data_IF_299946429530
#
_entry.id   IF_299946429530
#
_cell.length_a   1.000
_cell.length_b   1.000
_cell.length_c   1.000
_cell.angle_alpha   90.00
_cell.angle_beta   90.00
_cell.angle_gamma   90.00
#
_symmetry.space_group_name_H-M   'P 1'
#
loop_
_entity.id
_entity.type
_entity.pdbx_description
1 polymer ?
#
# COMPACT_ATOMS: atom_id res chain seq x y z
N UNK A 1 28.22 2.87 -13.74
CA UNK A 1 28.80 3.46 -12.53
C UNK A 1 28.29 4.84 -12.01
N UNK A 2 28.09 5.84 -13.29
CA UNK A 2 27.48 7.04 -12.80
C UNK A 2 25.84 7.00 -12.36
N UNK A 3 25.24 6.10 -13.21
CA UNK A 3 23.81 6.43 -12.52
C UNK A 3 23.15 5.34 -11.41
N UNK A 4 24.11 4.48 -10.90
CA UNK A 4 23.81 4.18 -9.52
C UNK A 4 24.57 4.49 -8.43
N UNK A 5 25.78 5.85 -8.47
CA UNK A 5 26.01 7.12 -7.58
C UNK A 5 24.87 7.75 -7.77
N UNK A 6 23.63 8.89 -8.59
CA UNK A 6 22.71 9.00 -8.35
C UNK A 6 21.58 8.77 -7.93
N UNK A 7 21.33 7.59 -8.00
CA UNK A 7 20.39 6.95 -7.15
C UNK A 7 20.40 7.15 -5.71
N UNK A 8 21.78 6.31 -5.17
CA UNK A 8 22.32 6.65 -3.98
C UNK A 8 22.03 7.97 -3.23
N UNK A 9 22.79 8.92 -4.12
CA UNK A 9 22.98 10.11 -3.64
C UNK A 9 21.19 10.66 -3.44
N UNK A 10 20.20 10.34 -4.32
CA UNK A 10 19.01 10.94 -4.45
C UNK A 10 18.12 10.12 -2.74
N UNK A 11 18.86 9.06 -2.68
CA UNK A 11 18.35 8.52 -1.51
C UNK A 11 18.67 8.72 -0.37
N UNK A 12 19.45 9.49 -0.76
CA UNK A 12 20.32 9.82 0.86
C UNK A 12 19.30 11.07 1.06
N UNK A 13 19.62 12.16 0.10
CA UNK A 13 18.22 13.39 0.03
C UNK A 13 17.22 13.03 0.30
N UNK A 14 16.57 12.14 -0.18
CA UNK A 14 15.45 11.45 0.66
C UNK A 14 15.23 10.88 1.94
N UNK A 15 16.53 10.53 2.52
CA UNK A 15 16.43 10.24 4.08
C UNK A 15 16.79 11.37 4.92
N UNK A 16 17.45 12.15 4.37
CA UNK A 16 17.27 13.56 4.83
C UNK A 16 16.62 14.21 5.00
N UNK A 17 15.21 13.94 3.89
CA UNK A 17 13.88 14.76 3.79
C UNK A 17 13.08 14.09 4.76
N UNK A 18 12.83 13.14 5.13
CA UNK A 18 12.26 12.04 6.08
C UNK A 18 12.61 12.44 7.35
N UNK A 19 14.12 12.46 7.41
CA UNK A 19 14.39 13.01 9.30
C UNK A 19 14.21 14.32 9.61
N UNK A 20 14.14 15.51 8.21
CA UNK A 20 13.77 16.22 8.78
C UNK A 20 11.74 16.93 9.36
N UNK A 21 11.50 15.98 8.17
CA UNK A 21 9.86 15.99 8.01
C UNK A 21 9.19 15.59 9.45
N UNK A 22 9.89 14.23 10.02
CA UNK A 22 9.60 14.18 10.74
C UNK A 22 9.86 14.39 12.45
N UNK A 23 10.87 15.75 12.34
CA UNK A 23 11.29 16.04 13.56
C UNK A 23 10.13 17.04 13.21
N UNK A 24 9.81 18.13 12.64
CA UNK A 24 8.79 18.41 12.17
C UNK A 24 7.47 18.43 12.71
N UNK A 25 6.82 17.13 12.15
CA UNK A 25 5.87 16.29 12.48
C UNK A 25 5.98 16.04 13.78
N UNK A 26 6.48 15.88 14.45
CA UNK A 26 6.59 15.64 16.33
C UNK A 26 6.51 16.97 16.73
N UNK A 27 7.39 17.92 16.09
CA UNK A 27 6.85 19.43 17.16
C UNK A 27 5.35 19.78 16.44
N UNK A 28 4.67 19.56 15.82
CA UNK A 28 3.77 20.21 15.43
C UNK A 28 2.25 19.62 16.26
N UNK A 29 2.95 18.31 16.14
CA UNK A 29 1.54 17.54 16.63
C UNK A 29 1.75 17.11 17.90
N UNK A 30 2.72 17.73 18.93
CA UNK A 30 3.50 17.35 20.13
C UNK A 30 2.13 17.35 21.35
N UNK A 31 1.13 18.45 21.28
CA UNK A 31 -0.25 18.44 21.85
C UNK A 31 -0.78 16.95 21.92
N UNK A 32 -0.83 16.54 20.13
CA UNK A 32 -1.54 15.43 20.15
C UNK A 32 -0.97 14.15 20.77
N UNK A 33 -1.82 13.27 21.91
CA UNK A 33 -1.39 12.52 22.05
C UNK A 33 -0.86 11.02 21.41
N UNK A 34 0.41 10.69 21.49
CA UNK A 34 1.18 9.52 21.08
C UNK A 34 2.02 10.35 19.97
N UNK A 35 1.95 11.53 20.11
CA UNK A 35 3.36 12.21 19.27
C UNK A 35 3.99 12.97 19.95
N UNK A 36 4.13 13.28 21.44
CA UNK A 36 4.30 14.06 22.16
C UNK A 36 6.12 13.03 22.47
N UNK A 37 6.68 12.96 21.74
CA UNK A 37 7.83 12.26 21.55
C UNK A 37 8.96 13.17 21.50
N UNK A 38 9.96 13.06 22.12
CA UNK A 38 11.37 13.95 22.39
C UNK A 38 12.41 13.22 21.61
N UNK A 39 12.31 13.74 19.99
CA UNK A 39 13.77 13.08 19.25
C UNK A 39 14.80 12.86 20.05
N UNK A 40 15.65 11.56 19.42
CA UNK A 40 17.00 11.35 20.11
C UNK A 40 17.89 11.39 19.07
N UNK A 41 18.76 12.34 18.76
CA UNK A 41 19.86 12.43 17.47
C UNK A 41 20.90 11.70 16.84
N UNK A 42 21.42 11.22 18.39
CA UNK A 42 23.26 11.15 17.56
C UNK A 42 23.22 9.81 17.08
N UNK A 43 22.35 8.51 17.06
CA UNK A 43 22.81 7.11 16.42
C UNK A 43 21.97 7.62 14.93
N UNK A 44 21.30 8.60 14.65
CA UNK A 44 20.51 8.92 13.14
C UNK A 44 21.19 8.10 11.81
N UNK A 45 22.63 8.29 12.46
CA UNK A 45 23.80 8.36 10.38
C UNK A 45 24.01 6.47 10.93
N UNK A 46 24.07 6.18 11.50
CA UNK A 46 24.39 4.48 11.19
C UNK A 46 22.74 3.98 10.34
N UNK A 47 21.64 4.26 10.92
CA UNK A 47 20.70 3.74 10.54
C UNK A 47 20.18 4.16 9.05
N UNK A 48 20.85 5.50 8.79
CA UNK A 48 20.98 6.09 7.11
C UNK A 48 21.45 4.60 6.54
N UNK A 49 22.80 4.35 6.85
CA UNK A 49 23.70 3.25 6.01
C UNK A 49 22.98 1.92 5.93
N UNK A 50 22.30 1.57 7.20
CA UNK A 50 21.96 -0.30 7.64
C UNK A 50 20.72 0.36 6.34
N UNK A 51 19.66 1.37 6.06
CA UNK A 51 18.92 1.29 4.89
C UNK A 51 19.32 1.54 3.51
N UNK A 52 20.40 1.57 3.16
CA UNK A 52 20.45 1.55 1.86
C UNK A 52 21.07 0.17 1.93
N UNK A 53 20.92 -1.31 2.76
CA UNK A 53 21.42 -2.67 2.35
C UNK A 53 20.19 -2.78 1.11
N UNK A 54 19.14 -2.76 1.04
CA UNK A 54 18.31 -3.18 0.63
C UNK A 54 18.63 -3.03 -1.42
N UNK A 55 19.46 -1.46 -1.45
CA UNK A 55 19.74 -0.77 -2.52
C UNK A 55 20.81 -1.61 -3.33
N UNK A 56 21.38 -2.36 -2.84
CA UNK A 56 22.28 -2.66 -3.69
C UNK A 56 21.60 -4.06 -4.54
N UNK A 57 20.46 -4.58 -4.11
CA UNK A 57 19.82 -5.35 -5.17
C UNK A 57 18.80 -5.05 -5.76
N UNK A 58 18.35 -3.14 -5.37
CA UNK A 58 16.93 -3.23 -6.14
C UNK A 58 17.65 -2.16 -7.80
N UNK A 59 17.11 -2.67 -8.48
CA UNK A 59 17.22 -2.76 -10.19
C UNK A 59 16.12 -1.88 -10.49
N UNK A 60 16.29 -1.00 -11.66
CA UNK A 60 15.52 -0.69 -12.44
C UNK A 60 15.17 -1.15 -13.69
N UNK A 61 14.32 -2.14 -13.34
CA UNK A 61 13.81 -3.40 -14.80
C UNK A 61 12.12 -2.85 -14.54
N UNK A 62 11.60 -2.81 -15.70
CA UNK A 62 10.40 -2.52 -16.17
C UNK A 62 10.51 -4.02 -15.86
N UNK A 63 9.58 -4.44 -14.41
CA UNK A 63 8.98 -5.36 -13.78
C UNK A 63 7.83 -4.75 -12.71
N UNK A 64 6.28 -5.17 -12.99
CA UNK A 64 5.77 -4.36 -12.09
C UNK A 64 5.90 -4.95 -10.33
N UNK A 65 6.82 -5.91 -10.47
CA UNK A 65 7.01 -6.55 -8.83
C UNK A 65 8.53 -6.05 -8.53
N UNK A 66 9.62 -5.39 -9.56
CA UNK A 66 10.13 -4.64 -8.97
C UNK A 66 9.74 -2.90 -8.69
N UNK A 67 8.77 -2.84 -9.55
CA UNK A 67 7.86 -1.18 -8.84
C UNK A 67 8.31 -1.40 -7.80
N UNK A 68 6.71 -2.38 -7.49
CA UNK A 68 5.85 -2.78 -6.12
C UNK A 68 7.18 -2.38 -5.38
N UNK A 69 8.61 -3.23 -4.64
CA UNK A 69 9.09 -3.25 -4.29
C UNK A 69 9.76 -2.14 -3.74
N UNK A 70 10.19 -1.17 -5.00
CA UNK A 70 10.85 -0.19 -4.66
C UNK A 70 10.08 0.85 -3.87
N UNK A 71 8.80 1.05 -4.35
CA UNK A 71 7.61 1.73 -3.52
C UNK A 71 7.77 1.40 -2.17
N UNK A 72 7.70 0.28 -2.19
CA UNK A 72 7.71 -0.48 -0.39
C UNK A 72 8.72 0.12 0.36
N UNK A 73 10.23 -0.01 -0.66
CA UNK A 73 11.05 0.50 0.27
C UNK A 73 11.00 1.85 0.28
N UNK A 74 10.89 2.68 -0.09
CA UNK A 74 10.36 4.30 -0.29
C UNK A 74 10.01 4.66 0.63
N UNK A 75 8.63 3.91 0.31
CA UNK A 75 7.32 4.34 1.63
C UNK A 75 7.73 3.89 3.39
N UNK A 76 7.99 2.59 3.05
CA UNK A 76 7.83 1.39 4.68
C UNK A 76 9.18 1.67 5.14
N UNK A 77 9.92 1.26 4.61
CA UNK A 77 11.53 0.49 4.73
C UNK A 77 12.36 1.97 4.73
N UNK A 78 12.63 2.68 4.07
CA UNK A 78 13.68 3.75 4.71
C UNK A 78 12.75 4.66 5.95
N UNK A 79 11.19 5.09 6.11
CA UNK A 79 10.97 5.02 7.00
C UNK A 79 10.98 4.75 7.98
N UNK A 80 10.63 3.77 7.93
CA UNK A 80 10.76 2.63 9.59
C UNK A 80 12.55 2.87 9.82
N UNK A 81 13.27 2.91 8.81
CA UNK A 81 14.92 2.92 9.39
C UNK A 81 15.23 4.07 10.57
N UNK A 82 14.16 5.27 9.75
CA UNK A 82 14.90 6.84 9.97
C UNK A 82 14.26 6.87 11.19
N UNK A 83 12.78 7.28 11.32
CA UNK A 83 12.13 7.36 12.52
C UNK A 83 12.12 6.55 13.57
N UNK A 84 11.86 4.88 13.27
CA UNK A 84 11.98 4.29 14.30
C UNK A 84 13.33 4.50 15.54
N UNK A 85 14.34 4.40 15.30
CA UNK A 85 15.40 4.94 15.94
C UNK A 85 15.11 6.27 16.85
N UNK A 86 15.08 7.18 16.10
CA UNK A 86 14.51 8.75 16.04
C UNK A 86 13.42 8.86 17.66
N UNK A 87 12.70 7.56 17.60
CA UNK A 87 11.77 7.82 19.21
C UNK A 87 12.57 6.96 19.96
N UNK A 88 13.12 5.62 19.84
CA UNK A 88 13.50 4.61 20.32
C UNK A 88 14.84 4.50 21.35
N UNK A 89 15.39 5.91 21.23
CA UNK A 89 16.16 6.27 22.33
C UNK A 89 17.72 5.60 21.20
N UNK A 90 17.90 4.81 19.90
CA UNK A 90 19.02 4.32 19.39
C UNK A 90 19.44 2.74 20.12
N UNK A 91 18.58 2.29 21.34
CA UNK A 91 19.14 1.01 21.88
C UNK A 91 20.00 0.21 20.69
N UNK A 92 20.93 -0.58 21.65
CA UNK A 92 21.32 -1.80 20.44
C UNK A 92 20.58 -2.82 19.72
N UNK A 93 18.98 -3.15 20.72
CA UNK A 93 18.05 -3.71 20.27
C UNK A 93 17.23 -3.15 18.96
N UNK A 94 16.76 -1.62 18.99
CA UNK A 94 16.82 -0.78 18.00
C UNK A 94 17.27 -1.08 16.83
N UNK A 95 19.03 -1.02 16.64
CA UNK A 95 20.02 -1.88 15.88
C UNK A 95 19.40 -2.82 15.04
N UNK A 96 19.58 -4.08 15.97
CA UNK A 96 19.38 -5.57 15.77
C UNK A 96 17.75 -5.93 14.87
N UNK A 97 16.52 -4.98 15.25
CA UNK A 97 15.77 -5.23 15.42
C UNK A 97 15.45 -4.42 13.38
N UNK A 98 15.64 -3.32 13.45
CA UNK A 98 16.16 -2.24 12.30
C UNK A 98 16.68 -3.03 10.77
N UNK A 99 17.83 -3.53 11.44
CA UNK A 99 18.83 -4.46 10.88
C UNK A 99 18.20 -5.56 10.10
N UNK A 100 17.53 -6.69 11.29
CA UNK A 100 16.58 -7.69 10.43
C UNK A 100 15.46 -7.19 9.69
N UNK A 101 14.96 -6.08 10.36
CA UNK A 101 13.99 -5.77 8.93
C UNK A 101 14.60 -5.87 7.63
N UNK A 102 15.40 -5.14 8.03
CA UNK A 102 16.16 -4.62 6.47
C UNK A 102 17.06 -5.99 5.86
N UNK A 103 17.74 -6.64 6.49
CA UNK A 103 17.92 -8.12 5.85
C UNK A 103 16.81 -8.97 5.20
N UNK A 104 16.04 -8.87 6.50
CA UNK A 104 14.10 -9.54 5.57
C UNK A 104 13.95 -9.48 4.33
N UNK A 105 14.02 -7.76 4.16
CA UNK A 105 13.37 -7.22 3.06
C UNK A 105 14.35 -7.28 1.78
N UNK A 106 15.56 -7.36 2.33
CA UNK A 106 16.95 -7.76 1.11
C UNK A 106 17.03 -8.90 0.50
N UNK A 107 16.51 -10.17 1.68
CA UNK A 107 15.83 -11.53 1.24
C UNK A 107 14.67 -11.60 0.49
N UNK A 108 13.42 -10.83 0.67
CA UNK A 108 12.83 -10.98 -0.09
C UNK A 108 13.07 -10.15 -1.75
N UNK A 109 13.74 -9.22 -1.61
CA UNK A 109 14.33 -9.47 -3.33
C UNK A 109 14.87 -9.96 -4.03
N UNK A 110 15.77 -10.81 -3.13
CA UNK A 110 16.58 -12.43 -3.50
C UNK A 110 15.86 -12.86 -4.19
N UNK A 111 14.75 -13.48 -3.49
CA UNK A 111 13.68 -14.15 -3.36
C UNK A 111 13.18 -14.03 -4.95
N UNK A 112 12.39 -12.40 -4.94
CA UNK A 112 12.39 -12.06 -5.91
C UNK A 112 12.95 -12.71 -7.17
N UNK A 113 14.03 -12.23 -7.14
CA UNK A 113 15.16 -12.20 -8.41
C UNK A 113 15.31 -13.96 -8.88
N UNK A 114 15.31 -14.77 -8.09
CA UNK A 114 15.53 -16.26 -8.44
C UNK A 114 14.01 -16.49 -8.89
N UNK A 115 13.08 -16.32 -8.33
CA UNK A 115 11.84 -16.83 -9.14
C UNK A 115 11.31 -16.25 -10.22
N UNK A 116 11.65 -14.88 -10.77
CA UNK A 116 11.39 -14.05 -11.41
C UNK A 116 12.03 -15.17 -12.51
N UNK A 117 12.59 -15.83 -13.09
CA UNK A 117 12.78 -17.34 -13.69
C UNK A 117 12.01 -17.93 -13.88
N UNK A 118 11.09 -18.20 -12.77
CA UNK A 118 10.31 -19.30 -13.00
C UNK A 118 9.05 -19.01 -13.79
N UNK A 119 8.94 -19.66 -14.89
CA UNK A 119 7.74 -19.61 -15.43
C UNK A 119 6.77 -20.72 -15.40
N UNK A 120 5.48 -19.94 -14.87
CA UNK A 120 4.64 -21.46 -15.45
C UNK A 120 3.63 -21.40 -16.47
N UNK A 121 2.89 -22.63 -17.50
CA UNK A 121 2.46 -22.55 -18.20
C UNK A 121 0.87 -21.56 -17.77
N UNK A 122 0.69 -20.53 -18.80
CA UNK A 122 -0.45 -19.56 -18.25
C UNK A 122 -1.83 -20.24 -19.07
N UNK A 123 -2.84 -20.38 -18.91
CA UNK A 123 -3.81 -20.64 -19.08
C UNK A 123 -4.49 -19.63 -20.45
N UNK A 124 -4.66 -20.17 -21.49
CA UNK A 124 -5.08 -19.31 -22.66
C UNK A 124 -6.15 -18.90 -22.70
N UNK A 125 -6.56 -18.05 -22.11
CA UNK A 125 -8.06 -17.34 -21.92
C UNK A 125 -8.88 -16.57 -23.20
N UNK A 126 -9.58 -16.86 -23.90
CA UNK A 126 -10.11 -15.76 -24.96
C UNK A 126 -10.64 -14.44 -24.19
N UNK A 127 -10.92 -13.49 -25.12
CA UNK A 127 -10.90 -12.56 -24.41
C UNK A 127 -12.34 -12.08 -24.32
N UNK A 128 -13.59 -12.93 -24.99
CA UNK A 128 -14.69 -12.98 -25.02
C UNK A 128 -14.81 -13.42 -23.25
N UNK A 129 -14.73 -14.44 -22.68
CA UNK A 129 -14.84 -15.57 -21.88
C UNK A 129 -14.25 -14.53 -20.91
N UNK A 130 -12.91 -13.83 -20.74
CA UNK A 130 -12.57 -13.07 -19.65
C UNK A 130 -13.70 -11.52 -19.50
N UNK A 131 -14.01 -11.13 -20.64
CA UNK A 131 -14.95 -10.38 -20.74
C UNK A 131 -16.33 -10.65 -19.45
N UNK A 132 -16.37 -11.60 -19.90
CA UNK A 132 -17.78 -12.09 -19.37
C UNK A 132 -17.55 -12.39 -17.15
N UNK A 133 -16.29 -12.61 -17.50
CA UNK A 133 -15.53 -13.41 -16.27
C UNK A 133 -15.49 -11.77 -15.50
N UNK A 134 -14.89 -10.86 -15.77
CA UNK A 134 -14.83 -9.51 -15.12
C UNK A 134 -15.90 -8.89 -15.16
N UNK A 135 -16.96 -9.05 -16.05
CA UNK A 135 -18.21 -8.12 -15.91
C UNK A 135 -19.17 -9.07 -14.60
N UNK A 136 -19.27 -10.28 -15.05
CA UNK A 136 -20.01 -10.96 -13.86
C UNK A 136 -19.26 -11.14 -12.57
N UNK A 137 -18.18 -10.81 -12.27
CA UNK A 137 -17.58 -10.37 -11.00
C UNK A 137 -18.06 -9.01 -10.84
N UNK A 138 -18.44 -7.86 -11.59
CA UNK A 138 -18.66 -6.43 -11.71
C UNK A 138 -20.36 -6.40 -11.04
N UNK A 139 -21.11 -7.33 -11.67
CA UNK A 139 -22.69 -7.98 -11.71
C UNK A 139 -22.86 -8.44 -10.09
N UNK A 140 -21.89 -9.42 -9.59
CA UNK A 140 -21.72 -10.19 -8.40
C UNK A 140 -21.17 -8.68 -7.36
N UNK A 141 -20.44 -8.28 -7.50
CA UNK A 141 -20.35 -6.67 -6.54
C UNK A 141 -21.16 -6.08 -6.20
N UNK A 142 -22.13 -5.31 -7.37
CA UNK A 142 -23.22 -4.77 -7.69
C UNK A 142 -24.38 -5.12 -7.00
N UNK A 143 -24.50 -6.31 -6.83
CA UNK A 143 -25.72 -7.45 -5.93
C UNK A 143 -25.60 -7.26 -4.84
N UNK A 144 -24.54 -7.70 -4.07
CA UNK A 144 -23.89 -7.21 -2.91
C UNK A 144 -23.69 -6.11 -2.13
N UNK A 145 -23.72 -4.79 -3.08
CA UNK A 145 -23.72 -3.87 -2.90
C UNK A 145 -25.51 -3.21 -2.53
N UNK A 146 -26.14 -3.28 -3.51
CA UNK A 146 -27.43 -2.81 -3.49
C UNK A 146 -28.69 -3.88 -2.14
N UNK A 147 -27.94 -5.02 -1.94
CA UNK A 147 -28.49 -6.10 -1.08
C UNK A 147 -28.48 -5.98 0.38
N UNK A 148 -27.25 -4.84 0.44
CA UNK A 148 -26.52 -4.70 2.47
C UNK A 148 -27.71 -3.65 2.54
N UNK A 149 -28.15 -3.84 3.54
CA UNK A 149 -28.74 -2.89 4.66
C UNK A 149 -28.47 -1.46 5.28
N UNK A 150 -26.42 -1.38 4.42
CA UNK A 150 -26.26 -0.10 4.80
C UNK A 150 -26.21 0.70 3.42
N UNK A 151 -27.03 -0.08 2.62
CA UNK A 151 -27.25 0.79 0.94
C UNK A 151 -27.60 1.98 1.47
N UNK A 152 -27.06 3.04 0.09
CA UNK A 152 -27.51 3.95 0.01
C UNK A 152 -27.29 4.89 -1.46
N UNK A 153 -28.04 5.36 -1.93
CA UNK A 153 -27.95 6.21 -3.21
C UNK A 153 -27.18 7.71 -2.93
N UNK A 154 -26.91 8.06 -1.59
CA UNK A 154 -26.48 9.48 -1.57
C UNK A 154 -25.45 9.21 -0.57
N UNK A 155 -24.62 10.44 -1.46
CA UNK A 155 -22.95 10.84 -1.48
C UNK A 155 -23.19 11.14 0.45
N UNK A 156 -22.23 10.53 1.44
CA UNK A 156 -22.11 11.20 2.34
C UNK A 156 -21.84 12.44 2.27
N UNK A 157 -21.46 13.49 3.22
CA UNK A 157 -20.99 14.55 3.39
C UNK A 157 -19.39 14.43 3.80
N UNK A 158 -18.81 14.46 3.16
CA UNK A 158 -16.71 14.45 2.82
C UNK A 158 -16.42 14.43 4.19
N UNK A 159 -17.22 15.85 5.26
CA UNK A 159 -16.60 15.23 6.64
C UNK A 159 -17.21 15.07 7.65
N UNK A 160 -17.90 14.05 7.57
CA UNK A 160 -18.96 13.00 8.55
C UNK A 160 -19.16 12.33 8.04
N UNK A 161 -18.18 11.02 7.13
CA UNK A 161 -17.79 9.94 6.79
C UNK A 161 -17.63 9.07 8.25
N UNK A 162 -17.30 8.90 8.72
CA UNK A 162 -17.23 8.45 10.15
C UNK A 162 -18.28 7.47 10.77
N UNK A 163 -19.82 8.19 10.89
CA UNK A 163 -20.66 7.99 11.71
C UNK A 163 -21.48 6.61 10.50
N UNK A 164 -21.31 7.41 9.00
CA UNK A 164 -21.59 6.33 7.72
C UNK A 164 -20.79 4.69 7.74
N UNK A 165 -19.46 4.89 8.48
CA UNK A 165 -18.19 3.88 8.10
C UNK A 165 -18.65 2.62 9.57
N UNK A 166 -18.96 3.54 10.63
CA UNK A 166 -20.08 2.58 11.80
C UNK A 166 -20.86 2.09 11.78
N UNK A 167 -21.80 2.79 11.16
CA UNK A 167 -22.97 1.92 10.49
C UNK A 167 -22.73 0.94 9.66
N UNK A 168 -22.15 1.46 8.68
CA UNK A 168 -21.68 -0.11 7.62
C UNK A 168 -21.17 -0.96 8.24
N UNK A 169 -20.46 -1.04 8.99
CA UNK A 169 -19.97 -2.07 9.89
C UNK A 169 -20.28 -2.62 10.35
N UNK A 170 -21.79 -2.03 11.39
CA UNK A 170 -22.37 -2.84 12.36
C UNK A 170 -23.34 -3.53 11.20
N UNK A 171 -24.05 -2.86 10.45
CA UNK A 171 -24.86 -3.71 9.71
C UNK A 171 -24.60 -4.47 8.24
N UNK A 172 -23.29 -4.58 7.79
CA UNK A 172 -22.78 -5.14 6.74
C UNK A 172 -21.95 -7.01 7.44
N UNK A 173 -22.43 -7.98 6.86
CA UNK A 173 -21.88 -9.04 7.06
C UNK A 173 -20.48 -9.32 6.45
N UNK A 174 -19.28 -10.12 7.60
CA UNK A 174 -18.10 -10.19 7.08
C UNK A 174 -17.78 -10.61 5.79
N UNK A 175 -18.28 -11.49 5.05
CA UNK A 175 -18.20 -11.61 3.66
C UNK A 175 -19.06 -10.40 2.51
N UNK A 176 -19.65 -9.88 3.12
CA UNK A 176 -20.45 -8.92 2.15
C UNK A 176 -19.07 -7.58 2.16
N UNK A 177 -18.67 -7.23 3.58
CA UNK A 177 -17.56 -6.64 3.49
C UNK A 177 -16.81 -7.08 3.01
N UNK A 178 -16.38 -8.39 2.69
CA UNK A 178 -15.14 -8.36 1.57
C UNK A 178 -15.43 -8.52 0.36
N UNK A 179 -16.44 -8.86 -0.53
CA UNK A 179 -16.54 -8.52 -1.47
C UNK A 179 -16.56 -6.78 -2.18
N UNK A 180 -17.47 -6.27 -1.24
CA UNK A 180 -17.56 -4.83 -1.38
C UNK A 180 -16.37 -4.11 -1.24
N UNK A 181 -15.36 -4.56 0.01
CA UNK A 181 -13.93 -3.72 -0.53
C UNK A 181 -13.44 -4.25 -1.55
N UNK A 182 -13.14 -5.97 -2.06
CA UNK A 182 -12.63 -6.19 -3.02
C UNK A 182 -12.98 -5.39 -4.40
N UNK A 183 -14.33 -5.33 -4.56
CA UNK A 183 -14.99 -4.40 -5.45
C UNK A 183 -14.50 -3.33 -5.92
N UNK A 184 -14.49 -2.55 -4.34
CA UNK A 184 -14.16 -1.14 -5.08
C UNK A 184 -12.58 -1.02 -5.18
N UNK A 185 -11.94 -1.72 -4.46
CA UNK A 185 -10.25 -1.50 -4.45
C UNK A 185 -9.61 -2.04 -6.00
N UNK A 186 -10.47 -3.53 -6.34
CA UNK A 186 -9.68 -4.31 -7.31
C UNK A 186 -11.00 -4.73 -8.34
N UNK A 187 -11.58 -5.00 -8.37
CA UNK A 187 -13.03 -5.04 -9.58
C UNK A 187 -13.40 -3.96 -10.15
N UNK A 188 -13.57 -2.46 -9.77
CA UNK A 188 -13.69 -1.29 -10.39
C UNK A 188 -12.77 -1.34 -10.95
N UNK A 189 -11.74 -0.40 -10.69
CA UNK A 189 -10.23 -0.40 -11.13
C UNK A 189 -9.97 -1.06 -12.50
N UNK A 190 -9.94 -2.72 -12.16
CA UNK A 190 -9.83 -3.56 -13.29
C UNK A 190 -11.09 -3.56 -14.55
N UNK A 191 -11.96 -3.34 -14.30
CA UNK A 191 -12.92 -3.14 -15.78
C UNK A 191 -12.92 -1.84 -16.66
N UNK A 192 -12.43 -0.74 -15.68
CA UNK A 192 -11.79 0.61 -16.01
C UNK A 192 -10.59 0.56 -17.09
N UNK A 193 -9.42 -0.10 -16.47
CA UNK A 193 -8.45 -0.73 -17.79
C UNK A 193 -9.19 -1.43 -18.28
N UNK A 194 -9.17 -2.17 -18.46
CA UNK A 194 -9.88 -3.32 -18.93
C UNK A 194 -11.06 -2.73 -20.42
N UNK A 195 -11.29 -2.05 -20.15
CA UNK A 195 -12.29 -0.84 -21.18
C UNK A 195 -11.14 -0.44 -22.28
N UNK A 196 -10.22 0.06 -22.03
CA UNK A 196 -9.07 0.42 -22.91
C UNK A 196 -8.07 -0.55 -24.11
N UNK A 197 -8.89 -2.23 -23.85
CA UNK A 197 -8.90 -3.39 -24.42
C UNK A 197 -9.75 -3.82 -24.68
N UNK A 198 -10.99 -3.52 -24.95
CA UNK A 198 -12.13 -3.83 -25.82
C UNK A 198 -12.72 -2.93 -26.21
N UNK A 199 -13.76 -3.40 -27.56
CA UNK A 199 -14.39 -2.46 -28.40
C UNK A 199 -15.65 -2.35 -28.44
N UNK A 200 -16.70 -1.21 -29.24
CA UNK A 200 -17.61 -1.43 -29.33
C UNK A 200 -18.33 -0.93 -28.05
N UNK A 201 -19.61 -1.42 -27.91
CA UNK A 201 -20.52 -1.00 -26.84
C UNK A 201 -20.50 -1.62 -25.42
N UNK A 202 -19.86 -2.81 -25.04
CA UNK A 202 -19.11 -3.65 -24.01
C UNK A 202 -18.03 -2.52 -23.73
N UNK A 203 -17.28 -1.68 -24.21
CA UNK A 203 -16.21 -0.73 -23.76
C UNK A 203 -16.99 0.28 -22.48
N UNK A 204 -18.30 0.87 -23.10
CA UNK A 204 -19.01 2.03 -22.44
C UNK A 204 -19.46 0.93 -21.22
N UNK A 205 -19.64 -0.43 -21.54
CA UNK A 205 -20.24 -0.77 -20.36
C UNK A 205 -19.76 -1.44 -19.40
N UNK A 206 -18.36 -1.74 -19.32
CA UNK A 206 -17.63 -1.26 -18.28
C UNK A 206 -16.96 -0.89 -17.58
N UNK A 207 -16.97 0.41 -17.95
CA UNK A 207 -16.83 1.92 -17.51
C UNK A 207 -17.96 2.41 -17.02
N UNK A 208 -19.24 2.14 -17.25
CA UNK A 208 -20.73 2.28 -16.02
C UNK A 208 -20.34 1.37 -15.16
N UNK A 209 -20.04 0.24 -15.38
CA UNK A 209 -19.97 -0.38 -14.19
C UNK A 209 -18.74 -0.46 -13.12
N UNK A 210 -17.88 -0.21 -13.51
CA UNK A 210 -16.71 0.31 -12.90
C UNK A 210 -17.15 1.46 -12.43
N UNK A 211 -17.91 2.80 -12.89
CA UNK A 211 -18.12 4.06 -12.21
C UNK A 211 -19.42 3.96 -11.12
N UNK A 212 -20.07 3.28 -11.67
CA UNK A 212 -21.41 2.74 -10.56
C UNK A 212 -20.69 2.17 -9.21
N UNK A 213 -20.28 0.90 -9.40
CA UNK A 213 -19.49 -0.11 -8.21
C UNK A 213 -18.65 1.15 -7.42
N UNK A 214 -17.65 2.06 -7.83
CA UNK A 214 -17.01 2.76 -6.98
C UNK A 214 -18.11 4.02 -6.31
N UNK A 215 -19.12 4.28 -6.85
CA UNK A 215 -20.02 5.48 -6.51
C UNK A 215 -20.84 4.75 -5.59
N UNK A 216 -21.70 3.88 -5.95
CA UNK A 216 -22.41 2.90 -4.92
C UNK A 216 -22.11 2.45 -3.46
N UNK A 217 -20.28 1.89 -3.38
CA UNK A 217 -19.67 1.60 -2.29
C UNK A 217 -19.50 2.61 -1.66
N UNK A 218 -18.81 4.13 -2.39
CA UNK A 218 -18.34 5.01 -1.45
C UNK A 218 -20.12 5.56 -0.66
N UNK A 219 -21.35 5.78 -1.51
CA UNK A 219 -22.58 6.11 -0.82
C UNK A 219 -22.78 4.94 0.43
N UNK A 220 -22.67 3.76 0.48
CA UNK A 220 -22.69 2.97 1.63
C UNK A 220 -21.91 3.23 2.64
N UNK A 221 -20.76 2.86 2.35
CA UNK A 221 -19.42 3.01 3.21
C UNK A 221 -18.59 3.79 3.89
N UNK A 222 -19.43 5.28 2.93
CA UNK A 222 -18.05 6.24 2.70
C UNK A 222 -16.78 6.24 2.99
N UNK A 223 -16.17 5.00 2.25
CA UNK A 223 -14.54 5.03 1.88
C UNK A 223 -13.95 5.86 0.59
N UNK A 224 -13.40 6.85 1.30
CA UNK A 224 -13.14 8.19 0.10
C UNK A 224 -12.16 7.11 -0.70
N UNK A 225 -11.11 6.58 -0.29
CA UNK A 225 -10.22 6.13 -1.08
C UNK A 225 -10.83 5.09 -2.30
N UNK A 226 -11.78 4.12 -2.30
CA UNK A 226 -12.41 3.87 -3.19
C UNK A 226 -13.08 4.93 -3.98
N UNK A 227 -13.87 5.74 -3.71
CA UNK A 227 -14.54 6.72 -4.73
C UNK A 227 -12.97 7.39 -5.12
N UNK A 228 -11.94 7.62 -4.80
CA UNK A 228 -11.31 7.72 -6.09
C UNK A 228 -10.22 6.85 -6.94
N UNK A 229 -10.26 5.78 -6.15
CA UNK A 229 -9.24 4.79 -6.72
C UNK A 229 -9.41 4.59 -8.37
N UNK A 230 -10.41 4.91 -9.05
CA UNK A 230 -10.57 5.16 -10.15
C UNK A 230 -10.03 6.19 -11.36
N UNK A 231 -9.57 7.67 -10.13
CA UNK A 231 -9.13 8.38 -10.77
C UNK A 231 -8.01 7.99 -10.75
N UNK A 232 -6.99 7.64 -9.43
CA UNK A 232 -5.60 7.39 -9.18
C UNK A 232 -4.94 6.15 -10.19
N UNK A 233 -5.75 5.29 -10.52
CA UNK A 233 -5.45 3.90 -11.76
C UNK A 233 -5.76 4.39 -12.73
N UNK A 234 -6.08 5.66 -13.46
CA UNK A 234 -6.42 6.05 -15.02
C UNK A 234 -5.02 7.23 -15.12
N UNK A 235 -5.02 7.65 -13.65
CA UNK A 235 -3.69 9.13 -13.60
C UNK A 235 -2.47 8.18 -13.58
N UNK A 236 -2.12 6.89 -12.59
CA UNK A 236 -0.73 6.44 -12.55
C UNK A 236 -0.67 5.66 -14.04
N UNK A 237 -1.94 4.96 -15.18
CA UNK A 237 -1.54 4.04 -16.36
C UNK A 237 -1.17 5.12 -17.30
N UNK A 238 -1.67 6.73 -17.38
CA UNK A 238 -0.90 7.38 -18.70
C UNK A 238 0.10 7.54 -18.00
N UNK A 239 0.63 8.55 -16.56
CA UNK A 239 2.03 8.37 -16.69
C UNK A 239 2.90 7.63 -16.51
N UNK A 240 2.36 5.76 -16.06
CA UNK A 240 3.74 5.18 -16.44
C UNK A 240 3.84 4.82 -17.86
N UNK A 241 2.76 4.74 -18.60
CA UNK A 241 2.94 4.27 -20.24
C UNK A 241 3.97 5.49 -20.91
N UNK A 242 4.79 4.95 -21.99
CA UNK A 242 6.08 4.91 -22.14
C UNK A 242 7.05 5.55 -21.19
N UNK A 243 7.05 5.46 -19.83
CA UNK A 243 8.05 5.81 -19.19
C UNK A 243 9.20 4.45 -19.16
N UNK A 244 10.66 5.03 -19.50
CA UNK A 244 11.35 3.69 -19.56
C UNK A 244 12.10 3.12 -17.55
N UNK A 245 12.20 3.86 -16.97
CA UNK A 245 12.47 4.42 -15.35
C UNK A 245 12.02 4.59 -14.69
N UNK A 246 10.83 3.77 -13.81
CA UNK A 246 9.47 4.35 -13.23
C UNK A 246 10.46 4.30 -11.66
N UNK A 247 11.14 3.31 -11.23
CA UNK A 247 11.83 3.91 -9.95
C UNK A 247 12.32 4.79 -9.34
N UNK A 248 13.29 5.28 -10.39
CA UNK A 248 13.84 6.82 -10.59
C UNK A 248 12.60 7.84 -10.73
N UNK A 249 11.21 7.94 -11.24
CA UNK A 249 10.78 8.52 -11.49
C UNK A 249 9.74 8.94 -10.26
N UNK A 250 9.67 7.90 -9.53
CA UNK A 250 8.60 7.80 -8.15
C UNK A 250 9.53 8.48 -7.42
N UNK A 251 10.94 8.21 -7.36
CA UNK A 251 11.88 8.96 -6.25
C UNK A 251 11.88 10.11 -6.71
N UNK A 252 11.60 10.73 -7.98
CA UNK A 252 11.17 11.86 -8.17
C UNK A 252 10.57 12.45 -7.59
N UNK A 253 9.23 12.18 -8.13
CA UNK A 253 7.67 12.37 -7.77
C UNK A 253 7.97 12.91 -5.94
N UNK A 254 8.07 11.74 -5.30
CA UNK A 254 8.47 11.88 -3.73
C UNK A 254 8.83 13.60 -3.65
N UNK A 255 10.42 13.21 -4.26
CA UNK A 255 11.25 14.34 -3.90
C UNK A 255 10.55 15.71 -4.17
N UNK A 256 9.67 15.69 -5.40
CA UNK A 256 9.36 16.95 -5.68
C UNK A 256 8.32 17.47 -5.41
N UNK A 257 7.15 16.26 -4.62
CA UNK A 257 6.10 16.32 -3.70
C UNK A 257 6.47 17.56 -1.99
N UNK A 258 7.88 17.15 -1.96
CA UNK A 258 8.27 17.34 -0.90
C UNK A 258 8.89 18.97 -0.67
N UNK A 259 9.36 18.99 -1.97
CA UNK A 259 9.92 20.46 -2.29
C UNK A 259 8.52 21.39 -2.52
N UNK A 260 7.61 20.65 -3.29
CA UNK A 260 6.61 21.53 -3.39
C UNK A 260 5.96 21.32 -2.38
N UNK A 261 5.55 21.18 -1.30
CA UNK A 261 5.59 20.82 0.18
C UNK A 261 5.68 22.05 1.04
N UNK A 262 7.38 22.28 1.19
CA UNK A 262 7.72 23.40 2.17
C UNK A 262 7.81 24.57 1.44
N UNK A 263 7.73 24.71 -0.06
CA UNK A 263 7.45 25.10 -0.74
C UNK A 263 5.81 26.46 -1.02
N UNK A 264 5.01 25.88 -1.11
CA UNK A 264 3.78 26.01 -0.65
C UNK A 264 3.22 26.40 1.19
N UNK A 265 3.87 25.58 1.98
CA UNK A 265 4.17 26.20 3.36
C UNK A 265 4.87 27.26 3.21
N UNK A 266 5.79 27.40 3.08
CA UNK A 266 6.55 29.04 3.16
C UNK A 266 5.95 30.00 2.49
N UNK A 267 4.68 30.01 1.49
CA UNK A 267 4.28 30.72 0.35
C UNK A 267 3.10 31.55 0.70
N UNK A 268 2.33 30.16 1.42
CA UNK A 268 0.98 30.37 1.46
C UNK A 268 0.39 29.59 2.95
N UNK A 269 1.44 29.79 3.56
CA UNK A 269 1.14 29.22 5.51
C UNK A 269 0.05 27.86 5.01
N UNK A 270 0.71 27.45 3.57
CA UNK A 270 -0.62 25.92 3.67
C UNK A 270 -0.11 24.56 4.49
N UNK A 271 -0.25 24.61 5.80
CA UNK A 271 0.55 23.94 6.50
C UNK A 271 0.10 22.40 6.96
N UNK A 272 -1.27 22.81 6.91
CA UNK A 272 -2.63 21.10 7.74
C UNK A 272 -2.46 20.51 6.63
N UNK A 273 -2.67 20.74 5.44
CA UNK A 273 -3.45 19.52 4.18
C UNK A 273 -2.34 18.69 4.06
N UNK A 274 -1.24 19.17 4.37
CA UNK A 274 0.20 18.60 3.66
C UNK A 274 1.00 18.13 4.66
N UNK A 275 1.24 18.57 5.71
CA UNK A 275 2.46 17.84 6.79
C UNK A 275 1.24 16.61 7.19
N UNK A 276 -0.41 16.85 7.47
CA UNK A 276 -1.48 15.87 7.38
C UNK A 276 -1.55 14.79 6.41
N UNK A 277 -1.10 14.62 5.08
CA UNK A 277 -0.61 13.88 4.36
C UNK A 277 0.55 12.78 4.96
N UNK A 278 1.97 13.78 4.52
CA UNK A 278 3.19 13.43 5.20
C UNK A 278 3.00 12.38 6.15
N UNK A 279 2.38 12.56 7.32
CA UNK A 279 1.97 12.29 8.76
C UNK A 279 1.16 10.75 8.61
N UNK A 280 0.69 10.87 7.78
CA UNK A 280 0.11 9.54 7.35
C UNK A 280 0.70 9.16 6.78
N UNK A 281 1.57 8.88 5.32
CA UNK A 281 1.74 7.76 4.83
C UNK A 281 3.14 7.37 5.44
N UNK A 282 4.26 8.45 5.64
CA UNK A 282 5.34 8.03 5.79
C UNK A 282 5.71 7.70 7.84
N UNK A 283 4.87 8.64 8.67
CA UNK A 283 5.15 8.84 9.85
C UNK A 283 4.33 7.95 11.12
N UNK A 284 3.13 7.91 10.59
CA UNK A 284 1.73 7.30 11.14
C UNK A 284 2.20 5.64 11.13
N UNK A 285 2.36 5.41 10.44
CA UNK A 285 2.85 3.73 9.78
C UNK A 285 3.65 3.48 9.99
N UNK A 286 4.74 3.99 10.81
CA UNK A 286 6.51 3.93 11.29
C UNK A 286 5.87 3.88 13.04
N UNK A 287 5.85 5.01 13.50
CA UNK A 287 5.04 5.06 14.99
C UNK A 287 4.54 4.12 15.46
N UNK A 288 3.45 3.57 15.03
CA UNK A 288 2.48 2.12 14.66
C UNK A 288 3.58 0.86 15.26
N UNK A 289 4.27 0.92 14.32
CA UNK A 289 4.99 0.12 13.93
C UNK A 289 6.05 -0.23 15.32
N UNK A 290 6.51 1.59 15.94
CA UNK A 290 7.22 1.27 16.66
C UNK A 290 6.30 0.87 18.30
N UNK A 291 4.90 1.63 18.33
CA UNK A 291 3.88 0.95 19.77
C UNK A 291 3.93 -0.35 19.33
N UNK A 292 3.79 -1.14 18.08
CA UNK A 292 3.86 -2.60 18.06
C UNK A 292 4.90 -3.25 18.85
N UNK A 293 5.87 -2.76 19.00
CA UNK A 293 7.23 -3.14 19.17
C UNK A 293 7.48 -3.28 20.60
N UNK A 294 7.52 -1.51 21.03
CA UNK A 294 7.62 -1.23 22.30
C UNK A 294 6.27 -2.14 22.93
N UNK A 295 4.99 -2.19 22.71
CA UNK A 295 3.99 -2.99 23.44
C UNK A 295 4.85 -3.96 23.49
N UNK A 296 4.83 -4.88 22.65
CA UNK A 296 5.39 -6.42 22.67
C UNK A 296 6.63 -6.54 23.26
N UNK A 297 7.83 -6.23 23.36
CA UNK A 297 9.07 -6.49 24.10
C UNK A 297 9.46 -5.66 24.56
N UNK A 298 9.34 -4.29 25.26
CA UNK A 298 9.68 -3.41 26.19
C UNK A 298 8.59 -3.95 27.33
N UNK A 299 6.99 -3.86 27.01
CA UNK A 299 6.45 -3.88 28.24
C UNK A 299 5.61 -5.29 28.88
N UNK A 300 6.64 -6.64 27.61
CA UNK A 300 6.18 -7.49 28.07
C UNK A 300 4.90 -7.83 28.05
N UNK A 301 4.15 -7.66 27.43
CA UNK A 301 2.97 -8.13 27.37
C UNK A 301 2.16 -9.30 26.18
N UNK A 302 0.91 -9.71 26.60
CA UNK A 302 0.55 -10.89 25.74
C UNK A 302 0.59 -11.15 24.22
N UNK A 303 0.54 -12.08 23.34
CA UNK A 303 0.74 -11.87 21.99
C UNK A 303 -0.82 -11.69 21.94
N UNK A 304 -1.40 -10.52 21.08
CA UNK A 304 -2.94 -10.64 20.97
C UNK A 304 -3.22 -10.56 19.50
N UNK A 305 -4.47 -10.62 18.86
CA UNK A 305 -5.09 -10.41 17.40
C UNK A 305 -6.16 -8.67 17.86
N UNK A 306 -6.28 -8.62 19.18
CA UNK A 306 -6.84 -7.10 19.26
C UNK A 306 -5.71 -6.27 19.90
N UNK A 307 -4.40 -5.89 19.45
CA UNK A 307 -2.78 -5.38 19.24
C UNK A 307 -3.37 -3.69 18.96
N UNK A 308 -3.81 -3.99 17.66
CA UNK A 308 -4.29 -2.52 16.77
C UNK A 308 -5.24 -1.17 18.39
N UNK A 309 -6.08 -2.64 18.87
CA UNK A 309 -7.21 -1.66 20.07
C UNK A 309 -6.55 -0.94 20.58
N UNK A 310 -6.42 -1.85 21.56
CA UNK A 310 -5.38 -1.85 22.78
C UNK A 310 -4.10 -0.76 22.31
N UNK A 311 -3.56 -0.60 21.19
CA UNK A 311 -2.44 0.06 21.30
C UNK A 311 -3.00 1.32 20.79
N UNK A 312 -4.02 1.75 20.36
CA UNK A 312 -4.76 3.10 20.15
C UNK A 312 -5.08 3.67 21.62
N UNK A 313 -5.84 2.34 22.43
CA UNK A 313 -5.68 2.72 23.74
C UNK A 313 -5.18 3.76 24.34
N UNK A 314 -3.64 3.04 24.81
CA UNK A 314 -2.56 3.08 25.15
C UNK A 314 -1.48 4.22 25.48
N UNK A 315 -1.23 3.87 23.60
CA UNK A 315 -0.42 5.13 23.46
C UNK A 315 -1.10 6.44 22.28
N UNK A 316 -2.21 6.49 21.70
CA UNK A 316 -3.27 7.86 22.02
C UNK A 316 -4.53 7.55 22.49
N UNK A 317 -4.66 6.74 23.39
CA UNK A 317 -5.84 7.53 24.14
C UNK A 317 -7.15 7.31 23.65
N UNK A 318 -7.33 6.96 22.55
CA UNK A 318 -8.42 6.72 21.80
C UNK A 318 -9.46 4.98 21.65
N UNK A 319 -10.52 5.17 21.51
CA UNK A 319 -11.32 3.69 21.07
C UNK A 319 -11.06 3.53 19.23
N UNK A 320 -9.68 4.37 18.72
CA UNK A 320 -9.74 3.48 17.87
C UNK A 320 -9.33 2.47 17.09
N UNK A 321 -8.13 2.40 16.07
CA UNK A 321 -7.41 1.01 15.27
C UNK A 321 -6.21 1.65 15.13
N UNK A 322 -4.73 1.43 16.13
CA UNK A 322 -4.23 1.69 15.68
C UNK A 322 -3.12 1.07 14.63
N UNK A 323 -4.01 1.21 13.02
CA UNK A 323 -3.01 0.52 11.78
C UNK A 323 -1.48 0.54 11.21
N UNK A 324 -1.15 -1.00 11.14
CA UNK A 324 0.05 -1.17 11.07
C UNK A 324 0.26 -1.75 10.29
N UNK A 325 1.41 -1.95 8.98
CA UNK A 325 1.82 -2.96 8.33
C UNK A 325 2.10 -4.25 8.79
N UNK A 326 2.72 -5.12 7.98
CA UNK A 326 2.55 -6.60 8.28
C UNK A 326 3.53 -6.70 9.15
N UNK A 327 5.25 -5.94 9.49
CA UNK A 327 5.96 -5.93 10.41
C UNK A 327 5.35 -5.78 11.78
N UNK A 328 4.52 -4.62 12.03
CA UNK A 328 3.74 -4.57 13.69
C UNK A 328 3.25 -5.38 13.76
N UNK A 329 2.25 -5.96 12.79
CA UNK A 329 1.01 -6.74 12.75
C UNK A 329 1.89 -8.77 13.26
N UNK A 330 2.80 -8.48 12.54
CA UNK A 330 3.53 -9.46 12.68
C UNK A 330 4.25 -10.11 14.25
N UNK A 331 4.61 -9.15 14.91
CA UNK A 331 5.45 -8.62 15.79
C UNK A 331 4.04 -8.92 17.22
N UNK A 332 3.05 -8.23 17.00
CA UNK A 332 2.37 -8.02 18.05
C UNK A 332 2.11 -9.67 18.53
N UNK A 333 1.54 -10.78 17.04
CA UNK A 333 1.10 -11.76 17.03
C UNK A 333 1.63 -13.15 17.74
N UNK A 334 3.10 -13.03 17.12
CA UNK A 334 3.80 -14.21 17.72
C UNK A 334 5.18 -13.37 17.65
N UNK A 335 5.52 -12.17 18.51
CA UNK A 335 6.82 -11.67 18.30
C UNK A 335 8.25 -12.11 16.97
N UNK A 336 9.19 -11.94 17.10
CA UNK A 336 9.93 -12.53 16.01
C UNK A 336 9.39 -13.41 15.39
N UNK A 337 8.89 -14.55 15.51
CA UNK A 337 8.51 -15.56 14.50
C UNK A 337 7.06 -15.22 13.85
N UNK A 338 6.71 -14.49 14.45
CA UNK A 338 5.51 -13.97 13.29
C UNK A 338 5.99 -12.76 12.48
N UNK A 339 7.42 -12.09 12.85
CA UNK A 339 7.84 -11.24 11.64
C UNK A 339 8.22 -12.08 10.58
N UNK A 340 8.99 -13.43 10.73
CA UNK A 340 9.31 -14.23 9.63
C UNK A 340 8.14 -14.96 9.30
N UNK A 341 7.29 -15.56 9.59
CA UNK A 341 6.02 -15.78 9.32
C UNK A 341 5.40 -14.75 8.26
N UNK A 342 5.64 -13.23 9.10
CA UNK A 342 4.75 -12.15 8.25
C UNK A 342 5.91 -12.16 6.70
N UNK A 343 6.62 -12.15 6.98
CA UNK A 343 7.79 -11.67 5.70
C UNK A 343 7.63 -13.42 4.92
N UNK A 344 7.44 -14.21 4.97
CA UNK A 344 7.12 -15.38 4.67
C UNK A 344 5.92 -15.19 3.45
N UNK A 345 4.90 -15.01 4.16
CA UNK A 345 3.91 -14.79 3.56
C UNK A 345 3.53 -13.47 2.32
N UNK A 346 4.47 -12.64 2.82
CA UNK A 346 4.87 -11.71 1.78
C UNK A 346 5.52 -12.65 0.88
N UNK A 347 6.69 -12.67 0.70
CA UNK A 347 7.22 -13.40 -0.47
C UNK A 347 5.85 -14.22 -1.34
N UNK A 348 5.30 -15.20 -0.14
CA UNK A 348 4.30 -15.79 -1.52
C UNK A 348 3.96 -14.85 -2.64
N UNK A 349 3.08 -13.82 -2.06
CA UNK A 349 2.15 -12.61 -2.60
C UNK A 349 3.26 -12.10 -3.54
N UNK A 350 4.31 -11.99 -3.24
CA UNK A 350 5.15 -11.57 -4.52
C UNK A 350 5.58 -12.08 -5.51
N UNK A 351 5.37 -13.94 -5.22
CA UNK A 351 5.37 -15.01 -6.12
C UNK A 351 3.85 -14.92 -6.76
N UNK A 352 2.92 -14.80 -6.36
CA UNK A 352 1.63 -15.30 -7.13
C UNK A 352 1.77 -13.68 -7.87
N UNK A 353 1.90 -12.43 -7.48
CA UNK A 353 2.33 -11.27 -8.32
C UNK A 353 2.97 -11.44 -9.80
N UNK A 354 4.22 -12.09 -9.68
CA UNK A 354 5.36 -12.09 -10.35
C UNK A 354 4.66 -13.28 -11.31
N UNK A 355 4.10 -14.40 -11.10
CA UNK A 355 3.11 -15.51 -11.51
C UNK A 355 2.31 -14.47 -12.60
N UNK A 356 0.94 -13.68 -12.04
CA UNK A 356 -0.21 -13.46 -12.44
C UNK A 356 0.04 -12.22 -13.73
N UNK A 357 1.71 -11.32 -13.54
CA UNK A 357 1.96 -10.06 -14.49
C UNK A 357 2.33 -11.10 -15.55
N UNK A 358 2.75 -11.83 -15.55
CA UNK A 358 3.28 -12.36 -16.44
C UNK A 358 2.45 -12.66 -18.10
N UNK A 359 3.20 -12.13 -18.78
CA UNK A 359 2.29 -11.79 -20.40
C UNK A 359 1.23 -10.90 -20.18
N UNK A 360 1.17 -10.19 -19.26
CA UNK A 360 -0.12 -8.82 -19.13
C UNK A 360 1.27 -7.49 -19.22
N UNK A 361 0.19 -6.71 -19.97
CA UNK A 361 1.00 -5.26 -20.08
C UNK A 361 1.49 -4.56 -19.06
N UNK A 362 2.46 -4.30 -19.01
CA UNK A 362 3.74 -3.60 -17.83
C UNK A 362 2.61 -3.03 -17.04
N UNK A 363 2.60 -1.66 -18.20
CA UNK A 363 1.47 -0.50 -17.43
C UNK A 363 -0.35 -0.92 -16.65
N UNK A 364 -0.39 -2.06 -17.66
CA UNK A 364 -1.14 -2.41 -16.86
C UNK A 364 -1.51 -3.33 -15.02
N UNK A 365 -0.94 -3.79 -15.16
CA UNK A 365 -0.65 -4.81 -14.03
C UNK A 365 -0.13 -3.74 -13.13
N UNK A 366 1.37 -3.11 -13.09
CA UNK A 366 2.11 -2.16 -12.47
C UNK A 366 0.81 -1.25 -11.82
N UNK A 367 0.13 -0.56 -12.78
CA UNK A 367 -1.10 0.19 -12.31
C UNK A 367 -2.18 -0.60 -11.13
N UNK A 368 -2.59 -1.41 -11.72
CA UNK A 368 -3.39 -2.10 -10.51
C UNK A 368 -2.69 -2.95 -9.37
N UNK A 369 -1.56 -2.71 -8.84
CA UNK A 369 -0.67 -2.90 -7.92
C UNK A 369 -0.31 -1.88 -6.98
N UNK A 370 -0.25 -0.68 -7.80
CA UNK A 370 0.58 0.50 -6.97
C UNK A 370 -0.42 0.63 -5.65
N UNK A 371 -1.62 0.67 -6.02
CA UNK A 371 -2.74 1.36 -4.56
C UNK A 371 -1.73 0.30 -3.30
N UNK A 372 -1.89 -0.78 -3.54
CA UNK A 372 -1.54 -2.13 -2.67
C UNK A 372 -0.05 -1.52 -1.63
N UNK A 373 0.39 -0.61 -2.12
CA UNK A 373 2.01 -0.71 -1.09
C UNK A 373 1.19 0.45 -0.01
N UNK A 374 0.53 1.35 -0.52
CA UNK A 374 0.09 2.07 1.19
C UNK A 374 -0.68 1.35 1.42
N UNK A 375 -1.51 0.13 1.67
CA UNK A 375 -2.25 -0.50 2.05
C UNK A 375 -0.92 -1.94 2.65
N UNK A 376 0.23 -2.36 1.85
CA UNK A 376 1.06 -3.04 2.75
C UNK A 376 1.87 -2.24 4.17
N UNK A 377 1.89 -0.93 4.31
CA UNK A 377 2.07 -0.49 5.00
C UNK A 377 1.44 -0.03 6.15
N UNK A 378 0.32 -0.16 6.04
CA UNK A 378 -0.99 0.12 7.00
C UNK A 378 -1.67 -0.80 7.22
N UNK A 379 -1.63 -2.49 6.76
CA UNK A 379 -2.41 -3.26 7.15
C UNK A 379 -1.53 -4.82 7.13
N UNK A 380 -2.46 -5.18 8.33
CA UNK A 380 -1.53 -6.91 8.08
C UNK A 380 -2.18 -7.81 6.79
N UNK A 381 -0.77 -8.82 6.63
CA UNK A 381 -0.83 -9.17 5.33
C UNK A 381 -1.87 -10.15 4.85
N UNK A 382 -2.73 -10.74 5.73
CA UNK A 382 -4.19 -11.57 5.61
C UNK A 382 -5.28 -10.66 5.28
N UNK A 383 -4.96 -9.26 5.70
CA UNK A 383 -6.34 -8.54 5.65
C UNK A 383 -5.96 -7.66 4.15
N UNK A 384 -4.52 -7.58 3.82
CA UNK A 384 -4.23 -7.19 2.39
C UNK A 384 -4.69 -8.03 1.04
N UNK A 385 -4.47 -9.42 1.30
CA UNK A 385 -4.73 -10.65 0.17
C UNK A 385 -6.21 -10.89 0.66
N UNK A 386 -6.79 -10.75 1.50
CA UNK A 386 -8.25 -11.38 1.37
C UNK A 386 -9.07 -10.07 1.68
N UNK A 387 -9.13 -9.11 2.27
CA UNK A 387 -10.09 -8.00 2.29
C UNK A 387 -10.21 -6.94 1.48
N UNK A 388 -8.69 -6.51 0.90
CA UNK A 388 -8.34 -5.74 0.23
C UNK A 388 -8.26 -6.17 -1.71
N UNK A 389 -8.05 -7.37 -1.46
CA UNK A 389 -8.53 -8.40 -2.30
C UNK A 389 -7.49 -8.96 -3.34
N UNK A 390 -5.73 -8.42 -2.75
CA UNK A 390 -4.64 -8.43 -3.69
C UNK A 390 -4.65 -10.02 -4.51
N UNK A 391 -5.21 -10.90 -3.27
CA UNK A 391 -5.21 -12.37 -4.12
C UNK A 391 -6.33 -12.34 -5.49
N UNK A 392 -7.30 -12.27 -5.94
CA UNK A 392 -8.28 -11.65 -6.01
C UNK A 392 -7.54 -10.97 -7.57
N UNK A 393 -7.06 -10.09 -7.16
CA UNK A 393 -6.26 -9.03 -8.52
C UNK A 393 -5.48 -10.25 -8.55
N UNK A 394 -4.64 -10.56 -8.44
CA UNK A 394 -3.43 -11.82 -9.14
C UNK A 394 -4.03 -12.57 -9.68
N UNK A 395 -5.13 -13.46 -9.21
CA UNK A 395 -6.46 -14.63 -9.78
C UNK A 395 -6.61 -13.65 -11.11
N UNK A 396 -7.24 -12.51 -11.27
CA UNK A 396 -7.98 -12.22 -12.71
C UNK A 396 -6.77 -11.50 -13.43
N UNK A 397 -5.70 -11.67 -13.03
CA UNK A 397 -4.76 -10.87 -14.00
C UNK A 397 -3.58 -12.30 -14.31
N UNK A 398 -3.84 -13.36 -13.32
CA UNK A 398 -3.75 -14.77 -14.43
C UNK A 398 -4.51 -15.22 -15.28
N UNK A 399 -5.35 -14.75 -15.23
CA UNK A 399 -6.71 -15.26 -16.11
C UNK A 399 -6.64 -13.80 -17.53
N UNK A 400 -5.36 -12.98 -17.26
CA UNK A 400 -5.52 -11.86 -18.36
C UNK A 400 -5.49 -12.83 -20.11
N UNK A 401 -5.86 -12.12 -21.00
CA UNK A 401 -5.80 -12.78 -22.18
C UNK A 401 -4.38 -12.18 -22.78
N UNK A 402 -3.63 -13.53 -23.47
CA UNK A 402 -2.43 -13.50 -24.26
C UNK A 402 -2.75 -12.84 -25.60
N UNK A 403 -2.23 -11.89 -26.18
CA UNK A 403 -1.56 -11.55 -27.54
C UNK A 403 -2.12 -12.16 -28.69
N UNK A 404 -1.65 -13.64 -28.75
CA UNK A 404 -1.99 -14.42 -29.59
C UNK A 404 -3.87 -15.41 -29.97
N UNK A 405 -4.36 -14.59 -28.66
CA UNK A 405 -5.79 -15.06 -29.30
C UNK A 405 -6.76 -13.66 -29.22
N UNK A 406 -5.89 -12.71 -30.20
CA UNK A 406 -6.38 -11.80 -31.21
C UNK A 406 -7.45 -11.83 -32.04
N UNK A 407 -6.93 -13.13 -33.14
CA UNK A 407 -7.06 -13.51 -34.37
C UNK A 407 -8.66 -13.81 -34.59
N UNK A 408 -9.75 -13.50 -33.24
CA UNK A 408 -10.94 -13.78 -33.36
C UNK A 408 -11.98 -12.38 -33.30
N UNK A 409 -11.42 -11.43 -33.81
CA UNK A 409 -12.27 -9.87 -34.30
C UNK A 409 -12.44 -10.03 -35.63
#
# INVERSE_FOLDING_TARGET
>A
MQNKIKIILKIFLYQVIIYLNSVLILDTFQEVRGYNINPQGHLSILFCWISLLPLTLLNNQKNPIMVFLWLIYIIYIIPLSIIFPLINSASIYSVIFISAINILFLLSILFFRIINRITLPKLQIPWDLYKTIIIGCGVIVLFFVITNPAFSLIPPNIFKVYSVRENFKENTSLLTMYIITSGGYVISPLLLLASFYVKGFVKYLLIAISIMISYLIYCSSGLKSIAFMNITVITLFFYIKGKKNISNSVINIILYSFLAAGLLYFIFDFYDPLIHWLRRIFFTPTLNTFYFYDYTFNNNREFTNDAPKIISRIYYGTIGSANTGFIGDGIARYGIVGLIINFFIFNMLILAMNLSSKKVPFEFSTTLYLPFVYTVSNTAITALLLTYGLLVLSILLFLFPTKNNKNSL
#
